data_IF_878559306235
#
_entry.id   IF_878559306235
#
_cell.length_a   1.000
_cell.length_b   1.000
_cell.length_c   1.000
_cell.angle_alpha   90.00
_cell.angle_beta   90.00
_cell.angle_gamma   90.00
#
_symmetry.space_group_name_H-M   'P 1'
#
loop_
_entity.id
_entity.type
_entity.pdbx_description
1 polymer ?
#
# COMPACT_ATOMS: atom_id res chain seq x y z
N UNK A 1 26.92 85.08 30.72
CA UNK A 1 27.78 84.32 31.71
C UNK A 1 27.28 82.61 30.72
N UNK A 2 28.50 82.01 30.42
CA UNK A 2 29.66 81.29 30.50
C UNK A 2 29.74 80.21 30.01
N UNK A 3 31.19 80.41 29.30
CA UNK A 3 32.03 79.02 28.63
C UNK A 3 31.66 77.68 28.85
N UNK A 4 31.62 76.82 28.28
CA UNK A 4 32.59 76.13 27.73
C UNK A 4 33.10 74.64 27.67
N UNK A 5 33.60 73.66 27.04
CA UNK A 5 34.16 72.46 27.18
C UNK A 5 33.45 71.28 26.58
N UNK A 6 33.82 70.46 25.17
CA UNK A 6 34.83 70.06 24.29
C UNK A 6 34.96 68.38 25.18
N UNK A 7 35.01 67.39 24.40
CA UNK A 7 35.35 66.22 24.58
C UNK A 7 35.15 65.30 23.58
N UNK A 8 36.67 65.24 22.48
CA UNK A 8 36.83 64.51 21.32
C UNK A 8 37.35 62.87 21.71
N UNK A 9 37.20 62.27 21.03
CA UNK A 9 37.46 60.75 21.13
C UNK A 9 36.70 59.76 19.84
N UNK A 10 37.37 59.73 18.52
CA UNK A 10 38.17 58.96 18.61
C UNK A 10 37.77 57.44 18.52
N UNK A 11 37.29 56.49 17.57
CA UNK A 11 36.88 55.26 17.57
C UNK A 11 37.73 54.68 16.59
N UNK A 12 38.70 53.13 16.67
CA UNK A 12 39.58 53.36 15.76
C UNK A 12 38.52 51.96 15.30
N UNK A 13 38.95 51.69 13.99
CA UNK A 13 38.34 50.96 12.82
C UNK A 13 38.97 49.57 13.18
N UNK A 14 38.66 48.51 13.64
CA UNK A 14 39.04 47.11 13.31
C UNK A 14 38.38 46.41 12.23
N UNK A 15 39.79 46.28 11.37
CA UNK A 15 39.04 45.72 10.14
C UNK A 15 39.56 43.23 11.02
N UNK A 16 38.38 43.00 11.21
CA UNK A 16 38.86 41.55 11.67
C UNK A 16 38.85 41.35 10.02
N UNK A 17 40.15 40.12 9.89
CA UNK A 17 40.05 39.24 8.78
C UNK A 17 39.38 38.29 9.13
N UNK A 18 38.03 37.52 8.10
CA UNK A 18 37.17 36.39 8.31
C UNK A 18 38.11 35.66 7.44
N UNK A 19 39.29 34.20 7.78
CA UNK A 19 39.44 33.10 7.24
C UNK A 19 37.96 32.09 6.31
N UNK A 20 38.26 32.70 5.25
CA UNK A 20 37.33 31.58 4.89
C UNK A 20 37.51 30.03 4.86
N UNK A 21 36.98 29.03 5.94
CA UNK A 21 37.54 27.91 5.37
C UNK A 21 36.50 27.07 4.75
N UNK A 22 37.03 26.63 3.59
CA UNK A 22 36.06 26.20 2.49
C UNK A 22 36.30 24.74 3.20
N UNK A 23 35.20 24.26 3.77
CA UNK A 23 34.59 22.75 4.18
C UNK A 23 34.02 21.97 2.89
N UNK A 24 34.80 21.70 1.99
CA UNK A 24 34.69 20.53 1.21
C UNK A 24 34.00 19.66 2.24
N UNK A 25 32.57 19.60 2.29
CA UNK A 25 32.12 18.58 2.79
C UNK A 25 31.56 17.80 1.35
N UNK A 26 33.03 16.28 1.43
CA UNK A 26 32.30 15.28 0.39
C UNK A 26 31.01 14.70 0.51
N UNK A 27 29.76 15.03 -0.45
CA UNK A 27 28.72 14.26 -0.55
C UNK A 27 29.59 12.92 -0.52
N UNK A 28 29.52 12.41 0.35
CA UNK A 28 29.15 10.53 0.46
C UNK A 28 27.70 10.14 -0.15
N UNK A 29 28.07 9.99 -1.33
CA UNK A 29 26.73 9.20 -2.07
C UNK A 29 26.23 8.11 -1.03
N UNK A 30 24.67 8.67 -0.52
CA UNK A 30 24.04 7.20 -0.45
C UNK A 30 24.28 6.05 0.00
N UNK A 31 24.75 5.49 0.30
CA UNK A 31 24.83 4.03 -0.37
C UNK A 31 23.51 3.08 -0.51
N UNK A 32 23.46 2.29 -1.42
CA UNK A 32 21.87 1.80 -1.80
C UNK A 32 21.31 0.92 -0.83
N UNK A 33 20.02 1.48 -0.89
CA UNK A 33 19.51 0.80 0.44
C UNK A 33 19.25 -1.43 0.80
N UNK A 34 20.33 -1.50 -0.34
CA UNK A 34 20.64 -2.66 -0.03
C UNK A 34 22.19 -3.06 0.79
N UNK A 35 22.79 -1.88 0.86
CA UNK A 35 24.36 -2.01 1.78
C UNK A 35 23.76 -2.72 3.08
N UNK A 36 25.37 -3.47 3.62
CA UNK A 36 25.53 -4.15 5.02
C UNK A 36 25.23 -2.88 6.12
N UNK A 37 25.69 -1.67 5.59
CA UNK A 37 25.61 -0.74 6.56
C UNK A 37 24.38 0.24 6.87
N UNK A 38 22.70 0.08 5.94
CA UNK A 38 21.46 0.16 5.98
C UNK A 38 20.74 -0.71 7.04
N UNK A 39 21.53 -2.02 7.04
CA UNK A 39 21.11 -2.73 8.15
C UNK A 39 21.43 -2.54 9.27
N UNK A 40 22.40 -1.82 9.91
CA UNK A 40 22.74 -2.08 11.24
C UNK A 40 21.86 -0.30 11.97
N UNK A 41 20.90 -0.16 11.03
CA UNK A 41 19.72 0.40 12.26
C UNK A 41 18.92 -0.25 12.66
N UNK A 42 19.54 -1.23 13.64
CA UNK A 42 18.30 -1.55 14.75
C UNK A 42 16.79 -2.29 14.88
N UNK A 43 16.68 -2.89 13.48
CA UNK A 43 15.95 -3.48 13.27
C UNK A 43 15.72 -4.86 13.20
N UNK A 44 15.57 -6.12 14.20
CA UNK A 44 15.77 -7.71 14.01
C UNK A 44 15.00 -7.78 12.47
N UNK A 45 16.10 -8.42 11.73
CA UNK A 45 15.27 -9.41 11.24
C UNK A 45 13.94 -10.73 10.75
N UNK A 46 14.66 -11.29 12.40
CA UNK A 46 14.00 -12.29 12.33
C UNK A 46 12.24 -11.90 13.54
N UNK A 47 11.30 -12.37 13.05
CA UNK A 47 9.79 -12.08 13.93
C UNK A 47 10.64 -12.50 15.73
N UNK A 48 10.02 -12.39 16.85
CA UNK A 48 10.34 -12.75 18.05
C UNK A 48 9.35 -14.02 18.13
N UNK A 49 8.39 -14.67 17.12
CA UNK A 49 7.79 -15.66 17.07
C UNK A 49 7.92 -16.45 15.79
N UNK A 50 7.84 -17.52 15.42
CA UNK A 50 8.23 -17.92 14.27
C UNK A 50 7.22 -19.40 14.45
N UNK A 51 6.62 -20.05 13.38
CA UNK A 51 5.07 -20.91 13.22
C UNK A 51 6.03 -21.97 12.66
N UNK A 52 6.24 -22.95 13.30
CA UNK A 52 6.55 -24.55 12.83
C UNK A 52 5.90 -25.01 11.83
N UNK A 53 5.84 -24.75 10.94
CA UNK A 53 4.80 -25.71 9.89
C UNK A 53 4.76 -27.49 9.62
N UNK A 54 5.81 -28.12 10.16
CA UNK A 54 5.84 -29.41 9.94
C UNK A 54 6.83 -29.64 11.21
N UNK A 55 6.87 -31.23 11.23
CA UNK A 55 8.09 -31.63 12.32
C UNK A 55 9.30 -31.50 12.28
N UNK A 56 9.89 -30.25 12.48
CA UNK A 56 10.92 -29.70 12.75
C UNK A 56 12.35 -30.61 13.75
N UNK A 57 13.20 -31.11 13.25
CA UNK A 57 14.15 -31.37 14.34
C UNK A 57 15.35 -30.08 15.17
N UNK A 58 15.58 -30.75 15.83
CA UNK A 58 16.32 -29.87 17.13
C UNK A 58 17.59 -30.19 17.36
N UNK A 59 18.74 -28.89 17.07
CA UNK A 59 20.08 -29.80 16.79
C UNK A 59 20.75 -28.32 17.94
N UNK A 60 21.68 -29.34 18.49
CA UNK A 60 22.70 -28.63 19.44
C UNK A 60 23.80 -27.49 18.66
N UNK A 61 23.65 -27.06 17.67
CA UNK A 61 24.50 -26.66 16.77
C UNK A 61 24.19 -26.52 14.91
N UNK A 62 24.76 -25.57 14.39
CA UNK A 62 23.80 -25.36 13.52
C UNK A 62 24.61 -26.23 12.23
N UNK A 63 24.60 -27.38 12.42
CA UNK A 63 25.01 -28.60 11.35
C UNK A 63 24.14 -29.49 11.50
N UNK A 64 23.51 -29.67 10.45
CA UNK A 64 22.87 -31.22 9.65
C UNK A 64 23.83 -32.44 9.94
N UNK A 65 25.02 -32.52 9.98
CA UNK A 65 25.19 -33.39 10.07
C UNK A 65 25.65 -34.08 11.62
N UNK A 66 25.02 -33.37 12.90
CA UNK A 66 24.92 -33.77 13.52
C UNK A 66 23.53 -34.58 14.17
N UNK A 67 23.83 -35.01 15.21
CA UNK A 67 22.31 -36.19 15.39
C UNK A 67 21.23 -35.30 16.12
N UNK A 68 20.23 -35.43 15.90
CA UNK A 68 19.29 -34.17 16.30
C UNK A 68 18.97 -34.84 17.73
N UNK A 69 18.64 -33.88 18.58
CA UNK A 69 18.72 -34.03 20.00
C UNK A 69 16.91 -34.54 20.07
N UNK A 70 16.23 -33.68 19.65
CA UNK A 70 14.37 -33.88 19.31
C UNK A 70 14.02 -33.76 18.40
N UNK A 71 12.45 -33.78 18.15
CA UNK A 71 11.94 -32.99 17.10
C UNK A 71 10.60 -32.90 17.75
N UNK A 72 10.29 -30.83 16.94
CA UNK A 72 8.94 -30.69 17.83
C UNK A 72 8.19 -30.54 16.44
N UNK A 73 6.83 -31.02 16.83
CA UNK A 73 5.14 -30.91 15.98
C UNK A 73 5.26 -29.29 15.74
N UNK A 74 4.28 -29.39 14.56
CA UNK A 74 4.27 -28.00 13.88
C UNK A 74 3.58 -26.86 15.31
N UNK A 75 3.92 -26.29 16.17
CA UNK A 75 3.69 -24.89 16.83
C UNK A 75 4.21 -23.88 16.65
N UNK A 76 4.28 -22.76 17.61
CA UNK A 76 4.94 -21.34 17.55
C UNK A 76 5.82 -21.51 18.61
N UNK A 77 7.34 -21.32 18.37
CA UNK A 77 8.41 -21.03 18.99
C UNK A 77 8.62 -19.56 19.26
N UNK A 78 9.90 -19.24 20.33
CA UNK A 78 9.91 -18.09 20.43
C UNK A 78 11.71 -18.04 19.66
N UNK A 79 11.87 -16.89 18.91
CA UNK A 79 13.23 -16.92 18.31
C UNK A 79 14.04 -16.39 19.87
N UNK A 80 15.63 -16.46 19.44
CA UNK A 80 16.63 -15.78 20.23
C UNK A 80 17.51 -15.31 19.03
N UNK A 81 17.86 -13.89 19.29
CA UNK A 81 18.21 -13.36 18.25
C UNK A 81 19.64 -12.78 18.99
N UNK A 82 19.61 -12.81 20.31
CA UNK A 82 20.99 -12.17 21.30
C UNK A 82 21.97 -13.58 20.84
N UNK A 83 23.21 -13.11 20.47
CA UNK A 83 24.23 -13.17 20.16
C UNK A 83 24.40 -13.98 18.49
N UNK A 84 22.77 -14.41 17.84
CA UNK A 84 22.79 -14.75 16.16
C UNK A 84 23.62 -14.07 15.19
N UNK A 85 24.81 -15.10 14.97
CA UNK A 85 25.39 -14.42 13.72
C UNK A 85 24.44 -14.26 12.68
N UNK A 86 24.64 -13.02 12.38
CA UNK A 86 23.56 -12.56 11.00
C UNK A 86 24.12 -13.46 9.49
N UNK A 87 24.91 -14.22 9.36
CA UNK A 87 25.41 -14.75 8.10
C UNK A 87 24.57 -16.50 8.32
N UNK A 88 23.80 -16.44 9.92
CA UNK A 88 23.03 -18.09 9.75
C UNK A 88 21.81 -17.52 8.92
N UNK A 89 21.16 -16.26 8.88
CA UNK A 89 20.10 -16.15 8.15
C UNK A 89 20.41 -15.78 6.76
N UNK A 90 21.65 -16.08 5.76
CA UNK A 90 22.25 -15.96 4.66
C UNK A 90 21.94 -17.51 4.44
N UNK A 91 20.83 -17.89 3.42
CA UNK A 91 20.37 -19.28 2.74
C UNK A 91 21.68 -20.50 1.97
N UNK A 92 21.63 -21.01 3.07
CA UNK A 92 22.18 -22.14 2.47
C UNK A 92 22.13 -22.45 0.74
N UNK A 93 23.20 -23.37 0.50
CA UNK A 93 23.08 -24.26 -1.20
C UNK A 93 22.10 -24.31 -1.47
N UNK A 94 20.48 -25.00 -0.19
CA UNK A 94 20.03 -25.60 -0.41
C UNK A 94 18.53 -24.55 -0.03
N UNK A 95 18.75 -22.96 -0.22
CA UNK A 95 17.67 -22.25 0.19
C UNK A 95 17.21 -22.05 2.00
N UNK A 96 18.21 -22.70 3.08
CA UNK A 96 17.52 -22.99 4.18
C UNK A 96 18.24 -22.19 5.28
N UNK A 97 18.16 -21.81 6.25
CA UNK A 97 18.55 -20.72 7.01
C UNK A 97 18.54 -21.33 8.35
N UNK A 98 19.55 -21.06 9.37
CA UNK A 98 19.72 -21.58 11.05
C UNK A 98 18.97 -20.97 12.03
N UNK A 99 18.01 -21.44 12.53
CA UNK A 99 17.44 -20.38 13.46
C UNK A 99 17.66 -21.04 14.96
N UNK A 100 17.99 -19.88 15.98
CA UNK A 100 18.25 -20.64 17.12
C UNK A 100 16.64 -20.22 17.54
N UNK A 101 16.38 -21.12 18.56
CA UNK A 101 14.93 -21.30 19.03
C UNK A 101 14.83 -21.34 20.64
N UNK A 102 13.90 -20.92 21.77
CA UNK A 102 14.14 -20.93 23.01
C UNK A 102 12.82 -22.44 23.28
N UNK A 103 13.70 -23.52 23.62
CA UNK A 103 12.59 -24.66 24.03
C UNK A 103 12.78 -24.43 26.05
N UNK A 104 11.68 -25.11 26.11
CA UNK A 104 11.25 -25.24 27.80
C UNK A 104 11.71 -26.54 28.32
N UNK A 105 12.32 -27.28 28.15
CA UNK A 105 13.39 -28.30 28.55
C UNK A 105 14.58 -28.53 28.27
N UNK A 106 15.15 -28.07 26.73
CA UNK A 106 16.76 -28.38 26.59
C UNK A 106 17.62 -27.15 26.44
N UNK A 107 16.82 -25.74 27.17
CA UNK A 107 17.57 -24.59 26.53
C UNK A 107 17.14 -24.36 24.57
N UNK A 108 18.05 -23.42 24.79
CA UNK A 108 18.49 -22.93 23.14
C UNK A 108 18.68 -23.85 22.34
N UNK A 109 18.11 -24.18 21.15
CA UNK A 109 18.44 -25.10 20.00
C UNK A 109 18.34 -24.63 18.67
N UNK A 110 18.80 -25.28 17.89
CA UNK A 110 18.72 -24.57 16.59
C UNK A 110 18.01 -25.53 15.88
N UNK A 111 17.13 -25.10 14.63
CA UNK A 111 15.83 -25.50 13.57
C UNK A 111 17.03 -24.99 12.19
N UNK A 112 16.49 -25.86 11.26
CA UNK A 112 17.44 -25.45 9.86
C UNK A 112 15.84 -25.57 8.95
N UNK A 113 15.30 -24.27 8.58
CA UNK A 113 14.21 -24.43 8.18
C UNK A 113 14.56 -23.53 6.30
N UNK A 114 13.56 -24.29 5.66
CA UNK A 114 13.67 -23.24 4.23
C UNK A 114 13.50 -21.62 4.44
N UNK A 115 14.04 -21.12 4.06
CA UNK A 115 13.97 -19.83 4.39
C UNK A 115 12.63 -19.17 3.63
N UNK A 116 11.52 -19.42 2.72
CA UNK A 116 10.17 -19.45 2.68
C UNK A 116 9.37 -19.70 3.44
N UNK A 117 9.67 -20.68 4.66
CA UNK A 117 8.90 -20.94 5.96
C UNK A 117 9.10 -20.49 6.84
N UNK A 118 10.21 -19.44 7.06
CA UNK A 118 10.44 -18.69 8.17
C UNK A 118 9.49 -17.68 8.47
N UNK A 119 8.72 -17.64 9.56
CA UNK A 119 7.49 -16.68 9.73
C UNK A 119 6.69 -16.69 10.49
N UNK A 120 5.57 -15.89 10.79
CA UNK A 120 4.57 -16.39 11.28
C UNK A 120 3.21 -16.17 10.83
N UNK A 121 2.24 -17.65 11.59
CA UNK A 121 1.14 -18.05 10.83
C UNK A 121 0.12 -17.68 11.82
N UNK A 122 -0.78 -16.62 11.84
CA UNK A 122 -1.96 -15.78 12.08
C UNK A 122 -2.91 -16.21 11.72
N UNK A 123 -4.36 -16.89 12.74
CA UNK A 123 -5.68 -16.57 12.81
C UNK A 123 -5.90 -15.51 12.22
N UNK A 124 -7.00 -15.38 10.81
CA UNK A 124 -7.41 -14.29 10.29
C UNK A 124 -8.77 -14.53 9.68
N UNK A 125 -9.96 -13.42 10.33
CA UNK A 125 -11.14 -13.80 8.76
C UNK A 125 -11.24 -12.95 8.41
N UNK A 126 -10.88 -12.91 7.02
CA UNK A 126 -11.42 -12.07 6.33
C UNK A 126 -11.40 -12.42 4.65
N UNK A 127 -12.13 -11.58 4.20
CA UNK A 127 -12.42 -11.77 2.49
C UNK A 127 -11.23 -11.23 1.31
N UNK A 128 -10.59 -11.76 0.13
CA UNK A 128 -10.31 -11.69 -0.30
C UNK A 128 -10.68 -11.62 -2.06
N UNK A 129 -10.65 -10.30 -2.29
CA UNK A 129 -11.56 -10.18 -3.50
C UNK A 129 -10.34 -10.53 -4.79
N UNK A 130 -10.09 -11.72 -5.71
CA UNK A 130 -9.34 -12.02 -6.57
C UNK A 130 -9.66 -11.45 -8.01
N UNK A 131 -8.53 -10.34 -8.39
CA UNK A 131 -8.88 -9.62 -9.47
C UNK A 131 -8.62 -10.10 -10.66
N UNK A 132 -7.37 -11.43 -10.76
CA UNK A 132 -6.95 -12.28 -11.51
C UNK A 132 -7.31 -13.85 -11.56
N UNK A 133 -6.61 -14.34 -12.25
CA UNK A 133 -6.30 -16.02 -11.94
C UNK A 133 -5.13 -16.01 -10.79
N UNK A 134 -5.38 -16.85 -9.63
CA UNK A 134 -5.07 -17.28 -8.43
C UNK A 134 -4.66 -18.64 -8.82
N UNK A 135 -3.14 -18.63 -8.78
CA UNK A 135 -2.79 -20.41 -8.46
C UNK A 135 -2.75 -20.73 -7.06
N UNK A 136 -3.07 -22.30 -6.55
CA UNK A 136 -3.27 -22.58 -4.96
C UNK A 136 -1.87 -23.29 -5.26
N UNK A 137 -1.98 -22.91 -3.63
CA UNK A 137 -0.38 -23.59 -3.52
C UNK A 137 -0.67 -24.36 -2.14
N UNK A 138 -0.13 -25.73 -1.69
CA UNK A 138 -0.45 -26.69 -0.63
C UNK A 138 0.43 -26.10 1.17
N UNK A 139 1.30 -25.30 0.80
CA UNK A 139 1.73 -24.38 1.97
C UNK A 139 1.89 -22.99 1.17
N UNK A 140 2.46 -22.45 2.22
CA UNK A 140 2.71 -20.89 1.98
C UNK A 140 3.90 -20.41 1.28
N UNK A 141 4.21 -20.98 0.56
CA UNK A 141 5.78 -20.67 -0.53
C UNK A 141 5.49 -21.02 -1.48
N UNK A 142 6.60 -20.83 -2.57
CA UNK A 142 6.38 -20.91 -3.98
C UNK A 142 6.52 -22.02 -4.56
N UNK A 143 7.57 -23.15 -4.15
CA UNK A 143 7.33 -24.13 -4.42
C UNK A 143 6.81 -25.38 -3.91
N UNK A 144 5.23 -25.32 -3.43
CA UNK A 144 4.48 -26.15 -3.24
C UNK A 144 3.18 -25.94 -4.22
N UNK A 145 3.73 -25.01 -5.39
CA UNK A 145 2.56 -24.81 -6.23
C UNK A 145 1.99 -26.03 -6.60
N UNK A 146 0.99 -26.07 -6.40
CA UNK A 146 -0.65 -27.06 -6.93
C UNK A 146 -0.84 -26.57 -8.48
N UNK A 147 -1.46 -27.73 -9.47
CA UNK A 147 -2.10 -27.55 -10.56
C UNK A 147 -3.21 -26.54 -10.46
N UNK A 148 -4.09 -26.29 -9.24
CA UNK A 148 -5.25 -25.98 -8.97
C UNK A 148 -5.17 -24.68 -9.32
N UNK A 149 -6.17 -23.75 -10.03
CA UNK A 149 -6.29 -22.27 -9.93
C UNK A 149 -7.34 -21.99 -9.82
N UNK A 150 -7.93 -20.89 -9.43
CA UNK A 150 -9.08 -20.13 -9.07
C UNK A 150 -9.19 -19.10 -10.07
N UNK A 151 -10.36 -19.17 -10.90
CA UNK A 151 -10.55 -17.57 -11.39
C UNK A 151 -10.63 -16.32 -10.42
N UNK A 152 -10.88 -15.39 -11.04
CA UNK A 152 -11.30 -14.02 -10.25
C UNK A 152 -12.77 -14.41 -9.46
N UNK A 153 -12.71 -14.44 -8.44
CA UNK A 153 -13.89 -14.28 -7.22
C UNK A 153 -13.39 -14.18 -6.07
N UNK A 154 -14.53 -13.51 -5.02
CA UNK A 154 -14.08 -13.37 -3.54
C UNK A 154 -13.98 -14.61 -2.87
N UNK A 155 -12.97 -14.68 -2.10
CA UNK A 155 -12.73 -16.38 -1.29
C UNK A 155 -13.01 -15.56 0.28
N UNK A 156 -12.76 -16.39 1.35
CA UNK A 156 -12.73 -16.53 2.43
C UNK A 156 -10.99 -17.09 2.78
N UNK A 157 -10.57 -16.09 3.42
CA UNK A 157 -9.31 -16.58 4.25
C UNK A 157 -8.99 -16.38 5.58
N UNK A 158 -8.49 -17.67 6.47
CA UNK A 158 -8.81 -18.01 7.47
C UNK A 158 -7.80 -17.68 8.23
N UNK A 159 -5.95 -17.85 7.56
CA UNK A 159 -4.99 -17.56 7.94
C UNK A 159 -3.93 -16.78 7.37
N UNK A 160 -2.86 -16.11 7.73
CA UNK A 160 -2.29 -15.26 7.27
C UNK A 160 -0.86 -15.73 7.39
N UNK A 161 0.18 -15.93 6.66
CA UNK A 161 1.92 -16.36 6.75
C UNK A 161 2.44 -14.91 6.45
N UNK A 162 3.03 -14.22 7.38
CA UNK A 162 3.86 -13.61 7.33
C UNK A 162 5.59 -13.58 7.37
N UNK A 163 6.05 -13.61 6.67
CA UNK A 163 7.71 -13.74 6.23
C UNK A 163 8.20 -12.92 6.47
N UNK A 164 9.37 -12.75 6.96
CA UNK A 164 10.32 -11.55 6.87
C UNK A 164 11.45 -11.53 5.24
N UNK A 165 11.16 -12.77 4.97
CA UNK A 165 11.86 -12.98 3.56
C UNK A 165 10.80 -12.64 2.19
N UNK A 166 9.82 -12.95 2.78
CA UNK A 166 8.84 -12.32 1.81
C UNK A 166 9.16 -10.73 0.86
N UNK A 167 9.10 -10.48 -0.64
CA UNK A 167 9.64 -9.61 -1.34
C UNK A 167 8.54 -8.36 -1.39
N UNK A 168 7.36 -9.42 -1.88
CA UNK A 168 6.14 -8.78 -2.73
C UNK A 168 4.93 -8.47 -1.60
N UNK A 169 4.39 -9.59 -0.93
CA UNK A 169 3.29 -9.94 -0.13
C UNK A 169 3.08 -10.72 1.24
N UNK A 170 2.31 -10.79 2.20
CA UNK A 170 1.93 -11.75 3.20
C UNK A 170 1.35 -13.20 2.01
N UNK A 171 1.22 -14.13 2.64
CA UNK A 171 0.75 -15.68 1.96
C UNK A 171 -1.02 -16.01 2.98
N UNK A 172 -1.81 -15.91 2.31
CA UNK A 172 -3.30 -16.29 2.91
C UNK A 172 -3.59 -17.24 3.05
N UNK A 173 -4.12 -18.05 3.59
CA UNK A 173 -4.77 -19.66 3.87
C UNK A 173 -6.01 -19.25 3.22
N UNK A 174 -6.61 -19.85 2.15
CA UNK A 174 -8.19 -19.53 1.82
C UNK A 174 -8.40 -20.88 2.08
N UNK A 175 -9.91 -20.85 2.39
CA UNK A 175 -10.95 -22.09 2.75
C UNK A 175 -11.43 -22.72 1.12
N UNK A 176 -11.60 -23.65 0.57
CA UNK A 176 -11.81 -24.00 -1.04
C UNK A 176 -13.01 -25.19 -0.47
N UNK A 177 -14.21 -25.61 -0.76
CA UNK A 177 -15.15 -26.31 -0.74
C UNK A 177 -14.73 -27.94 -1.27
N UNK A 178 -13.48 -28.26 -2.00
CA UNK A 178 -13.34 -29.04 -2.76
C UNK A 178 -11.48 -29.59 -3.00
N UNK A 179 -10.60 -29.05 -2.34
CA UNK A 179 -9.47 -29.25 -1.85
C UNK A 179 -9.01 -29.08 -0.69
N UNK A 180 -9.98 -28.75 -0.18
CA UNK A 180 -9.59 -28.42 1.29
C UNK A 180 -8.78 -26.44 1.37
N UNK A 181 -8.53 -26.63 2.49
CA UNK A 181 -7.51 -25.27 2.83
C UNK A 181 -6.09 -25.02 1.90
N UNK A 182 -6.47 -24.01 1.14
CA UNK A 182 -5.28 -23.71 0.43
C UNK A 182 -4.79 -22.42 0.60
N UNK A 183 -3.57 -22.18 -0.19
CA UNK A 183 -2.47 -21.00 0.32
C UNK A 183 -2.82 -20.06 -1.01
N UNK A 184 -2.73 -18.83 -1.25
CA UNK A 184 -2.49 -17.60 -2.29
C UNK A 184 -0.95 -17.24 -1.76
N UNK A 185 -0.08 -17.62 -2.32
CA UNK A 185 1.33 -17.29 -1.78
C UNK A 185 1.69 -15.60 -2.78
N UNK A 186 2.11 -14.81 -2.10
CA UNK A 186 2.87 -13.79 -2.69
C UNK A 186 2.11 -12.91 -4.04
N UNK A 187 0.61 -13.25 -4.12
CA UNK A 187 0.21 -12.75 -5.45
C UNK A 187 -0.27 -11.25 -5.22
N UNK A 188 0.02 -10.13 -5.61
CA UNK A 188 -0.26 -8.83 -5.63
C UNK A 188 -1.27 -8.15 -5.97
N UNK A 189 -2.35 -9.43 -6.44
CA UNK A 189 -3.72 -8.99 -7.33
C UNK A 189 -4.84 -9.26 -6.81
N UNK A 190 -4.78 -9.34 -5.33
CA UNK A 190 -6.15 -9.20 -4.72
C UNK A 190 -6.26 -7.78 -3.59
N UNK A 191 -7.51 -7.95 -3.44
CA UNK A 191 -8.27 -6.73 -2.49
C UNK A 191 -9.00 -7.62 -1.11
N UNK A 192 -8.22 -7.05 -0.29
CA UNK A 192 -9.27 -7.62 1.11
C UNK A 192 -10.66 -6.50 1.04
N UNK A 193 -11.48 -7.14 1.11
CA UNK A 193 -13.03 -6.76 1.44
C UNK A 193 -13.62 -7.33 2.43
N UNK A 194 -14.81 -6.27 2.53
CA UNK A 194 -15.84 -6.51 3.59
C UNK A 194 -17.11 -6.84 2.86
N UNK A 195 -17.41 -8.17 3.03
CA UNK A 195 -18.84 -8.58 2.32
C UNK A 195 -20.10 -7.30 2.81
N UNK A 196 -20.80 -7.37 1.98
CA UNK A 196 -21.84 -6.50 1.94
C UNK A 196 -23.50 -6.96 2.12
N UNK A 197 -23.59 -7.37 0.77
CA UNK A 197 -24.46 -7.73 0.41
C UNK A 197 -26.00 -6.34 0.79
N UNK A 198 -25.69 -5.82 0.01
CA UNK A 198 -27.17 -4.26 0.35
C UNK A 198 -27.02 -3.78 -0.56
N UNK A 199 -27.99 -3.21 -1.01
CA UNK A 199 -28.72 -2.06 -1.72
C UNK A 199 -27.59 -0.56 -1.78
N UNK A 200 -27.15 -0.29 -2.67
CA UNK A 200 -25.83 0.89 -2.85
C UNK A 200 -26.92 1.74 -3.19
N UNK A 201 -26.52 3.52 -2.73
CA UNK A 201 -27.65 4.73 -3.93
C UNK A 201 -26.89 5.23 -4.79
N UNK A 202 -26.73 5.43 -5.46
CA UNK A 202 -25.65 5.86 -6.90
C UNK A 202 -26.39 7.60 -7.11
N UNK A 203 -27.11 8.50 -6.56
CA UNK A 203 -27.68 9.65 -6.69
C UNK A 203 -27.36 10.26 -7.58
N UNK A 204 -26.70 10.25 -8.48
CA UNK A 204 -25.82 10.98 -9.60
C UNK A 204 -25.00 9.97 -10.40
N UNK A 205 -24.58 10.58 -11.73
CA UNK A 205 -23.82 10.40 -12.76
C UNK A 205 -22.43 9.77 -12.06
N UNK A 206 -22.24 8.30 -12.11
CA UNK A 206 -21.05 7.76 -11.47
C UNK A 206 -19.94 7.57 -12.54
N UNK A 207 -19.04 7.09 -12.72
CA UNK A 207 -17.61 6.12 -13.10
C UNK A 207 -18.10 4.69 -12.94
N UNK A 208 -18.12 4.30 -14.24
CA UNK A 208 -18.28 2.78 -14.80
C UNK A 208 -16.83 2.07 -14.57
N UNK A 209 -16.58 1.19 -13.72
CA UNK A 209 -15.42 0.68 -13.80
C UNK A 209 -14.99 -0.95 -14.04
N UNK A 210 -15.08 -0.56 -14.71
CA UNK A 210 -14.52 -2.28 -15.59
C UNK A 210 -13.82 -3.24 -14.72
N UNK A 211 -12.75 -2.32 -14.17
CA UNK A 211 -11.76 -3.04 -12.96
C UNK A 211 -11.59 -1.76 -12.24
N UNK A 212 -10.87 -2.62 -10.99
CA UNK A 212 -11.10 -2.02 -9.68
C UNK A 212 -10.04 -0.57 -9.52
N UNK A 213 -9.22 -0.26 -11.10
CA UNK A 213 -8.13 0.58 -10.82
C UNK A 213 -8.46 1.36 -11.69
N UNK A 214 -9.66 1.54 -12.77
CA UNK A 214 -9.34 1.90 -13.82
C UNK A 214 -10.35 3.45 -13.55
N UNK A 215 -10.33 4.20 -12.71
CA UNK A 215 -10.61 5.74 -12.42
C UNK A 215 -9.16 6.13 -12.41
N UNK A 216 -7.62 5.07 -11.97
CA UNK A 216 -6.74 5.86 -11.36
C UNK A 216 -5.89 5.94 -13.06
N UNK A 217 -6.46 5.13 -13.91
CA UNK A 217 -5.90 4.83 -15.47
C UNK A 217 -6.43 5.33 -16.30
N UNK A 218 -7.70 6.36 -16.04
CA UNK A 218 -7.93 7.32 -16.86
C UNK A 218 -6.88 8.27 -17.95
N UNK A 219 -6.51 8.44 -18.90
CA UNK A 219 -5.28 8.96 -19.97
C UNK A 219 -6.59 10.36 -20.40
N UNK A 220 -7.17 10.01 -20.49
CA UNK A 220 -8.46 10.91 -21.08
C UNK A 220 -9.49 10.74 -20.58
N UNK A 221 -10.40 12.17 -20.83
CA UNK A 221 -11.73 12.33 -20.38
C UNK A 221 -12.58 11.58 -21.01
N UNK A 222 -12.63 11.51 -22.42
CA UNK A 222 -12.95 10.73 -23.08
C UNK A 222 -12.91 9.05 -22.86
N UNK A 223 -12.29 8.18 -22.29
CA UNK A 223 -11.74 6.97 -21.88
C UNK A 223 -13.19 6.99 -20.55
N UNK A 224 -13.38 7.86 -19.44
CA UNK A 224 -14.55 7.76 -18.61
C UNK A 224 -15.79 7.19 -19.27
N UNK A 225 -16.12 6.24 -18.86
CA UNK A 225 -17.85 5.41 -18.85
C UNK A 225 -18.40 5.98 -17.70
N UNK A 226 -19.79 6.33 -17.87
CA UNK A 226 -20.33 6.92 -16.49
C UNK A 226 -21.49 5.96 -16.75
N UNK A 227 -22.45 5.40 -15.89
CA UNK A 227 -23.51 5.05 -15.21
C UNK A 227 -24.76 6.02 -14.95
N UNK A 228 -25.80 6.52 -15.15
CA UNK A 228 -26.70 7.30 -14.81
C UNK A 228 -27.11 6.75 -13.16
N UNK A 229 -27.70 7.74 -12.76
CA UNK A 229 -28.14 7.99 -11.42
C UNK A 229 -29.21 6.71 -11.08
N UNK A 230 -28.94 5.97 -10.17
CA UNK A 230 -29.66 4.44 -10.04
C UNK A 230 -29.18 3.52 -8.61
N UNK A 231 -30.02 2.63 -8.44
CA UNK A 231 -29.45 2.04 -7.30
C UNK A 231 -29.19 0.75 -7.64
N UNK A 232 -28.03 0.07 -6.98
CA UNK A 232 -26.82 -0.62 -7.30
C UNK A 232 -26.95 -2.03 -6.25
N UNK A 233 -26.61 -3.21 -6.48
CA UNK A 233 -26.12 -4.21 -5.63
C UNK A 233 -24.98 -3.96 -5.01
N UNK A 234 -24.55 -3.86 -4.02
CA UNK A 234 -23.19 -3.67 -3.28
C UNK A 234 -22.93 -5.33 -2.63
N UNK A 235 -21.92 -5.95 -3.90
CA UNK A 235 -21.34 -7.19 -3.19
C UNK A 235 -20.64 -7.05 -1.66
N UNK A 236 -19.37 -6.02 -2.08
CA UNK A 236 -18.16 -6.06 -1.24
C UNK A 236 -18.33 -4.76 -1.39
N UNK A 237 -16.94 -3.76 -0.48
CA UNK A 237 -16.52 -2.66 -0.35
C UNK A 237 -14.55 -3.34 -0.14
N UNK A 238 -14.19 -2.47 -0.68
CA UNK A 238 -12.70 -2.31 -0.12
C UNK A 238 -12.07 -1.37 0.97
N UNK A 239 -11.09 -1.41 1.49
CA UNK A 239 -11.20 -0.63 2.76
C UNK A 239 -10.93 1.21 1.83
N UNK A 240 -10.64 1.18 0.79
CA UNK A 240 -10.27 2.54 0.16
C UNK A 240 -11.86 3.21 -0.52
N UNK A 241 -12.92 2.65 -0.14
CA UNK A 241 -14.11 2.65 -0.45
C UNK A 241 -14.70 2.72 -1.79
N UNK A 242 -13.78 1.39 -2.45
CA UNK A 242 -14.51 1.13 -4.20
C UNK A 242 -15.15 -0.09 -3.28
N UNK A 243 -16.22 -0.08 -4.57
CA UNK A 243 -17.72 -1.29 -4.43
C UNK A 243 -17.46 -2.30 -5.45
N UNK A 244 -17.70 -3.14 -5.23
CA UNK A 244 -18.37 -4.54 -6.44
C UNK A 244 -19.47 -3.95 -6.37
N UNK A 245 -20.06 -4.10 -7.45
CA UNK A 245 -21.49 -3.79 -7.57
C UNK A 245 -22.39 -5.14 -8.43
N UNK A 246 -23.50 -5.09 -8.43
CA UNK A 246 -24.22 -5.96 -9.40
C UNK A 246 -25.46 -4.75 -10.35
N UNK A 247 -25.19 -4.51 -10.82
CA UNK A 247 -26.54 -3.65 -11.60
C UNK A 247 -27.36 -4.21 -11.74
N UNK A 248 -28.81 -3.68 -12.36
CA UNK A 248 -29.99 -3.80 -12.56
C UNK A 248 -30.20 -5.03 -13.88
N UNK A 249 -29.65 -4.31 -14.24
CA UNK A 249 -29.32 -5.73 -15.61
C UNK A 249 -28.46 -6.86 -15.71
N UNK A 250 -28.14 -6.86 -14.23
CA UNK A 250 -27.16 -8.07 -13.71
C UNK A 250 -25.39 -7.94 -14.47
N UNK A 251 -24.98 -6.87 -14.91
CA UNK A 251 -23.88 -6.90 -15.21
C UNK A 251 -23.14 -6.49 -13.77
N UNK A 252 -21.90 -7.10 -13.58
CA UNK A 252 -20.68 -7.08 -12.68
C UNK A 252 -19.88 -5.97 -12.79
N UNK A 253 -19.30 -4.93 -11.70
CA UNK A 253 -18.44 -4.21 -12.40
C UNK A 253 -18.38 -3.09 -10.74
N UNK A 254 -16.64 -2.29 -10.87
CA UNK A 254 -16.32 -1.71 -9.94
C UNK A 254 -17.39 -0.37 -9.69
N UNK A 255 -17.48 0.53 -8.79
CA UNK A 255 -17.88 1.74 -8.56
C UNK A 255 -16.73 2.41 -7.10
N UNK A 256 -16.82 3.71 -7.43
CA UNK A 256 -16.11 4.74 -6.35
C UNK A 256 -17.14 5.64 -6.05
N UNK A 257 -17.84 6.03 -5.05
CA UNK A 257 -18.98 7.08 -4.74
C UNK A 257 -18.14 8.24 -4.89
N UNK A 258 -16.92 8.59 -5.07
CA UNK A 258 -16.09 9.50 -5.04
C UNK A 258 -15.60 10.16 -6.82
N UNK A 259 -15.57 9.04 -7.35
CA UNK A 259 -15.69 9.24 -8.64
C UNK A 259 -17.21 9.30 -9.27
N UNK A 260 -17.94 9.95 -9.39
CA UNK A 260 -19.52 10.74 -9.37
C UNK A 260 -19.83 12.41 -9.57
N UNK A 261 -20.51 12.59 -10.21
CA UNK A 261 -20.99 14.36 -9.94
C UNK A 261 -21.77 14.64 -8.59
N UNK A 262 -21.62 15.58 -7.86
CA UNK A 262 -21.84 15.94 -7.01
C UNK A 262 -23.26 16.24 -6.71
N UNK A 263 -24.02 16.08 -5.75
CA UNK A 263 -25.09 15.87 -5.57
C UNK A 263 -26.12 17.71 -5.14
N UNK A 264 -26.71 18.41 -5.60
CA UNK A 264 -26.87 19.61 -4.97
C UNK A 264 -26.05 20.50 -6.21
N UNK A 265 -25.98 20.20 -7.12
CA UNK A 265 -25.43 21.06 -8.40
C UNK A 265 -25.98 22.30 -8.50
N UNK A 266 -26.16 23.73 -8.96
CA UNK A 266 -26.69 24.73 -9.11
C UNK A 266 -26.60 25.11 -10.58
N UNK A 267 -27.17 24.89 -11.41
CA UNK A 267 -27.05 25.89 -12.49
C UNK A 267 -27.16 27.29 -12.76
N UNK A 268 -26.28 27.65 -13.27
CA UNK A 268 -25.76 28.71 -13.31
C UNK A 268 -25.16 29.55 -15.02
N UNK A 269 -25.32 30.73 -15.15
CA UNK A 269 -24.88 31.30 -16.63
C UNK A 269 -23.81 32.50 -16.14
N UNK A 270 -22.70 32.19 -16.05
CA UNK A 270 -21.77 33.44 -15.61
C UNK A 270 -20.10 33.04 -16.05
N UNK A 271 -19.86 34.32 -16.33
CA UNK A 271 -18.50 34.22 -17.03
C UNK A 271 -17.20 34.69 -15.52
N UNK A 272 -16.50 33.57 -15.31
CA UNK A 272 -15.48 33.15 -14.69
C UNK A 272 -13.80 34.04 -15.44
N UNK A 273 -13.30 35.19 -14.62
CA UNK A 273 -12.04 35.53 -14.62
C UNK A 273 -10.64 34.90 -14.00
N UNK A 274 -10.30 33.70 -14.69
CA UNK A 274 -9.38 32.42 -14.40
C UNK A 274 -8.05 33.87 -14.65
N UNK A 275 -7.22 33.79 -13.12
CA UNK A 275 -6.11 34.96 -12.95
C UNK A 275 -4.68 34.08 -13.13
N UNK A 276 -4.81 32.92 -12.99
CA UNK A 276 -3.27 31.71 -12.88
C UNK A 276 -3.79 30.66 -13.70
N UNK A 277 -3.00 29.86 -14.25
CA UNK A 277 -3.14 28.52 -14.53
C UNK A 277 -3.91 27.08 -13.66
N UNK A 278 -5.32 26.68 -14.03
CA UNK A 278 -6.57 26.05 -13.22
C UNK A 278 -6.41 24.66 -14.05
N UNK A 279 -6.21 23.50 -13.24
CA UNK A 279 -6.67 22.39 -13.34
C UNK A 279 -8.06 22.17 -13.96
N UNK A 280 -8.25 21.13 -14.38
CA UNK A 280 -9.21 20.43 -14.60
C UNK A 280 -9.56 19.29 -14.39
N UNK A 281 -11.07 19.04 -13.63
CA UNK A 281 -11.36 17.67 -13.14
C UNK A 281 -12.49 17.13 -13.49
N UNK A 282 -12.70 16.24 -13.88
CA UNK A 282 -14.25 15.12 -14.15
C UNK A 282 -15.28 15.15 -12.83
N UNK A 283 -14.59 15.09 -11.61
CA UNK A 283 -15.26 15.22 -10.52
C UNK A 283 -14.62 15.79 -9.28
N UNK A 284 -15.42 16.77 -8.91
CA UNK A 284 -14.70 17.83 -7.64
C UNK A 284 -14.71 16.94 -6.35
N UNK A 285 -15.20 15.96 -5.91
CA UNK A 285 -15.26 15.05 -4.68
C UNK A 285 -13.72 14.39 -5.23
N UNK A 286 -13.03 13.87 -6.07
CA UNK A 286 -11.96 13.06 -6.27
C UNK A 286 -11.21 14.08 -7.12
N UNK A 287 -10.20 14.89 -7.19
CA UNK A 287 -9.42 15.71 -8.11
C UNK A 287 -8.11 15.08 -9.00
N UNK A 288 -8.28 14.21 -8.72
CA UNK A 288 -7.19 13.18 -9.86
C UNK A 288 -8.21 12.06 -10.30
N UNK A 289 -7.89 11.77 -11.74
CA UNK A 289 -6.74 12.32 -11.87
C UNK A 289 -7.01 13.68 -12.56
N UNK A 290 -6.02 14.77 -13.04
CA UNK A 290 -6.16 16.34 -13.83
C UNK A 290 -5.94 15.97 -15.31
N UNK A 291 -7.14 16.70 -15.93
CA UNK A 291 -7.01 16.68 -17.69
C UNK A 291 -6.34 17.96 -18.03
N UNK A 292 -5.06 18.49 -17.67
CA UNK A 292 -4.47 19.31 -18.22
C UNK A 292 -4.79 21.12 -17.46
N UNK A 293 -4.11 22.07 -17.76
CA UNK A 293 -4.42 23.06 -17.17
C UNK A 293 -5.25 24.28 -17.81
N UNK A 294 -6.11 25.05 -17.77
CA UNK A 294 -6.11 26.17 -18.97
C UNK A 294 -5.40 27.24 -18.27
N UNK A 295 -4.75 27.92 -18.93
CA UNK A 295 -4.37 29.42 -18.71
C UNK A 295 -5.16 30.46 -18.19
N UNK A 296 -4.47 31.54 -17.64
CA UNK A 296 -5.47 32.65 -17.20
C UNK A 296 -6.24 33.05 -18.45
N UNK A 297 -7.72 32.98 -19.07
CA UNK A 297 -8.66 33.56 -19.59
C UNK A 297 -9.80 34.23 -18.83
N UNK A 298 -11.01 34.22 -19.60
CA UNK A 298 -12.59 33.95 -19.34
C UNK A 298 -12.49 32.88 -19.84
N UNK A 299 -13.44 32.36 -18.86
CA UNK A 299 -14.73 31.00 -19.48
C UNK A 299 -16.23 31.62 -18.83
N UNK A 300 -16.74 30.33 -19.44
CA UNK A 300 -18.12 30.35 -19.07
C UNK A 300 -18.23 29.52 -18.20
N UNK A 301 -19.14 29.32 -17.00
CA UNK A 301 -19.54 28.56 -15.84
C UNK A 301 -20.98 28.02 -16.49
N UNK A 302 -21.52 26.83 -16.60
CA UNK A 302 -22.56 26.54 -16.39
C UNK A 302 -23.29 25.88 -15.33
N UNK A 303 -22.85 25.40 -14.64
CA UNK A 303 -22.95 25.02 -12.87
C UNK A 303 -22.06 25.46 -11.85
N UNK A 304 -22.57 25.24 -10.88
CA UNK A 304 -21.74 25.74 -9.43
C UNK A 304 -21.87 24.45 -8.44
N UNK A 305 -20.91 24.23 -7.54
CA UNK A 305 -20.69 23.41 -6.54
C UNK A 305 -20.03 23.89 -5.13
N UNK A 306 -21.03 24.03 -4.02
CA UNK A 306 -20.16 24.17 -2.81
C UNK A 306 -19.18 23.17 -2.28
N UNK A 307 -18.62 22.44 -2.32
CA UNK A 307 -17.98 21.39 -1.41
C UNK A 307 -18.22 21.63 0.62
N UNK A 308 -17.63 20.42 1.07
CA UNK A 308 -18.62 20.74 2.70
C UNK A 308 -17.40 21.04 2.90
N UNK A 309 -16.24 21.83 2.85
CA UNK A 309 -15.09 22.61 3.05
C UNK A 309 -15.38 23.83 2.69
N UNK A 310 -16.24 24.45 2.01
CA UNK A 310 -16.69 25.83 1.60
C UNK A 310 -15.90 26.56 0.51
N UNK A 311 -15.12 25.70 -0.40
CA UNK A 311 -14.96 25.44 -1.14
C UNK A 311 -16.05 25.61 -2.71
N UNK A 312 -15.44 26.74 -3.52
CA UNK A 312 -16.38 26.73 -4.78
C UNK A 312 -16.07 26.02 -5.87
N UNK A 313 -16.71 24.87 -6.59
CA UNK A 313 -16.53 24.25 -7.65
C UNK A 313 -17.03 24.88 -9.14
N UNK A 314 -16.77 25.05 -10.09
CA UNK A 314 -17.63 25.57 -10.96
C UNK A 314 -17.31 24.22 -12.71
N UNK A 315 -18.76 24.23 -13.02
CA UNK A 315 -18.68 23.39 -14.48
C UNK A 315 -18.04 24.39 -15.48
N UNK A 316 -17.59 23.66 -16.44
CA UNK A 316 -17.44 24.81 -17.95
C UNK A 316 -17.23 23.76 -18.90
N UNK A 317 -17.70 24.00 -20.08
CA UNK A 317 -16.85 23.73 -21.39
C UNK A 317 -15.75 23.84 -21.74
N UNK A 318 -14.81 22.72 -22.08
CA UNK A 318 -13.76 23.44 -22.27
C UNK A 318 -13.17 22.28 -23.75
N UNK A 319 -11.92 22.53 -24.11
CA UNK A 319 -11.48 21.69 -24.94
C UNK A 319 -10.85 20.06 -24.35
N UNK A 320 -11.03 20.12 -23.10
CA UNK A 320 -11.34 18.34 -22.66
C UNK A 320 -12.57 17.61 -22.53
N UNK A 321 -13.38 18.59 -23.10
CA UNK A 321 -15.02 18.01 -22.71
C UNK A 321 -15.54 19.36 -21.38
N UNK A 322 -16.66 18.63 -20.23
CA UNK A 322 -17.36 19.14 -19.60
C UNK A 322 -16.71 18.99 -18.59
N UNK A 323 -16.03 20.15 -17.81
CA UNK A 323 -15.22 19.96 -16.53
C UNK A 323 -14.74 20.57 -15.65
N UNK A 324 -14.90 20.28 -14.06
CA UNK A 324 -14.84 21.02 -12.93
C UNK A 324 -13.68 21.68 -12.92
N UNK A 325 -13.52 22.91 -12.27
CA UNK A 325 -12.26 23.49 -11.83
C UNK A 325 -12.66 24.57 -10.85
N UNK A 326 -11.83 24.72 -10.10
CA UNK A 326 -11.40 25.44 -8.63
C UNK A 326 -10.78 26.92 -9.24
N UNK A 327 -11.22 27.81 -9.10
CA UNK A 327 -9.87 29.21 -9.91
C UNK A 327 -8.87 29.57 -8.89
#
# INVERSE_FOLDING_TARGET
MGRVRSGKGILAVIVSFGLLFSCTAELEGAAPPNSLAYQKQGRSVLPPVISLLENTYLYPEPDESVEPWAALTPQDVSTVEEDMDPSYLEADHQGKVWIKIKTTWLGDLWVHLDQEKVGILKPVDTYLALLWDARLYSEPTRSAMTEAVLSPQTVHANAVFESPFAMYSSSYRIETSWLGDQWIVANPHYLRVEVLNSELDLPTETLYMDEYDTGNRLQRPSDARFIPAQKVFAMEKTDNGVYHVRGQNGSIFWVNPQFAQPVGVKKIDETLELTKNTEQHLFPTMPFPAFGLISPQKVKAFEQWDDPQGNRWYRIHSWSGEMWIQP
#
